data_IF_880293446588
#
_entry.id   IF_880293446588
#
_cell.length_a   1.000
_cell.length_b   1.000
_cell.length_c   1.000
_cell.angle_alpha   90.00
_cell.angle_beta   90.00
_cell.angle_gamma   90.00
#
_symmetry.space_group_name_H-M   'P 1'
#
loop_
_entity.id
_entity.type
_entity.pdbx_description
1 polymer ?
#
# COMPACT_ATOMS: atom_id res chain seq x y z
N UNK A 1 -0.57 30.09 12.59
CA UNK A 1 -0.41 31.72 11.55
C UNK A 1 0.66 31.16 11.18
N UNK A 2 0.58 30.87 9.63
CA UNK A 2 2.03 30.28 9.24
C UNK A 2 2.58 31.85 8.36
N UNK A 3 3.89 31.60 9.04
CA UNK A 3 4.52 33.00 8.57
C UNK A 3 5.37 33.29 6.99
N UNK A 4 4.53 32.07 6.55
CA UNK A 4 5.01 31.98 4.92
C UNK A 4 3.23 31.97 4.00
N UNK A 5 1.99 32.54 4.29
CA UNK A 5 1.00 32.37 3.68
C UNK A 5 0.76 34.12 2.92
N UNK A 6 1.65 34.82 2.82
CA UNK A 6 1.67 35.69 2.12
C UNK A 6 1.49 35.80 0.47
N UNK A 7 0.01 35.60 0.17
CA UNK A 7 -0.46 35.09 -1.03
C UNK A 7 -2.24 34.69 -1.48
N UNK A 8 -3.05 34.86 -0.26
CA UNK A 8 -4.28 34.16 -0.95
C UNK A 8 -5.22 35.25 -0.35
N UNK A 9 -5.29 36.65 -0.81
CA UNK A 9 -6.73 37.37 -0.53
C UNK A 9 -7.70 37.54 -2.33
N UNK A 10 -8.23 36.81 -2.59
CA UNK A 10 -9.51 36.48 -3.73
C UNK A 10 -10.84 36.39 -2.63
N UNK A 11 -11.74 37.60 -3.14
CA UNK A 11 -12.54 38.24 -2.60
C UNK A 11 -14.25 37.55 -2.56
N UNK A 12 -14.79 37.69 -1.57
CA UNK A 12 -15.53 37.15 -1.10
C UNK A 12 -17.36 37.25 -2.04
N UNK A 13 -17.76 37.45 -2.66
CA UNK A 13 -19.14 37.79 -3.46
C UNK A 13 -20.50 36.84 -2.81
N UNK A 14 -21.82 37.51 -2.31
CA UNK A 14 -22.59 36.97 -1.85
C UNK A 14 -23.39 35.52 -2.44
N UNK A 15 -23.78 34.84 -1.54
CA UNK A 15 -24.66 33.94 -2.07
C UNK A 15 -26.43 34.04 -2.46
N UNK A 16 -26.57 33.09 -3.84
CA UNK A 16 -28.44 33.71 -3.84
C UNK A 16 -28.55 32.55 -4.57
N UNK A 17 -29.48 32.17 -4.87
CA UNK A 17 -30.85 30.63 -5.00
C UNK A 17 -30.26 30.32 -5.71
N UNK A 18 -30.26 28.35 -5.71
CA UNK A 18 -30.81 27.57 -7.01
C UNK A 18 -31.91 27.18 -7.07
N UNK A 19 -31.77 27.30 -8.31
CA UNK A 19 -33.57 26.08 -8.59
C UNK A 19 -32.92 24.88 -9.51
N UNK A 20 -33.91 23.91 -8.62
CA UNK A 20 -33.37 22.38 -8.59
C UNK A 20 -34.27 22.17 -10.45
N UNK A 21 -32.63 21.22 -10.45
CA UNK A 21 -33.20 20.64 -11.89
C UNK A 21 -32.83 19.82 -11.80
N UNK A 22 -33.84 18.20 -12.40
CA UNK A 22 -33.70 16.89 -11.80
C UNK A 22 -32.65 15.97 -12.54
N UNK A 23 -32.11 14.94 -12.18
CA UNK A 23 -31.26 13.87 -12.89
C UNK A 23 -32.05 13.20 -13.54
N UNK A 24 -31.36 12.47 -14.86
CA UNK A 24 -31.72 10.97 -15.51
C UNK A 24 -30.83 10.58 -14.85
N UNK A 25 -31.61 8.81 -14.60
CA UNK A 25 -30.72 8.33 -14.20
C UNK A 25 -29.94 7.70 -15.13
N UNK A 26 -29.00 7.00 -14.20
CA UNK A 26 -27.52 6.02 -14.50
C UNK A 26 -28.41 4.93 -15.52
N UNK A 27 -27.61 4.60 -16.37
CA UNK A 27 -27.45 3.24 -17.10
C UNK A 27 -26.33 1.84 -16.75
N UNK A 28 -27.02 1.13 -17.21
CA UNK A 28 -26.72 -0.33 -16.36
C UNK A 28 -25.01 -0.95 -16.75
N UNK A 29 -24.05 -1.04 -15.30
CA UNK A 29 -22.74 -1.26 -15.81
C UNK A 29 -22.79 -2.71 -16.34
N UNK A 30 -21.39 -2.80 -17.32
CA UNK A 30 -21.09 -4.17 -17.94
C UNK A 30 -20.74 -5.11 -16.66
N UNK A 31 -20.76 -5.76 -17.00
CA UNK A 31 -20.96 -7.76 -16.12
C UNK A 31 -19.14 -7.75 -15.62
N UNK A 32 -19.16 -7.92 -14.73
CA UNK A 32 -17.89 -9.00 -13.94
C UNK A 32 -18.24 -10.78 -14.33
N UNK A 33 -17.12 -11.87 -14.96
CA UNK A 33 -17.28 -12.81 -14.71
C UNK A 33 -16.85 -13.30 -13.40
N UNK A 34 -17.63 -14.27 -13.10
CA UNK A 34 -17.79 -15.10 -11.70
C UNK A 34 -17.00 -16.01 -11.46
N UNK A 35 -16.17 -16.35 -10.51
CA UNK A 35 -16.40 -17.51 -9.63
C UNK A 35 -16.11 -19.30 -9.92
N UNK A 36 -15.21 -19.82 -10.39
CA UNK A 36 -15.75 -21.13 -10.73
C UNK A 36 -14.79 -22.27 -9.98
N UNK A 37 -15.23 -23.25 -8.90
CA UNK A 37 -14.69 -24.21 -7.73
C UNK A 37 -13.48 -25.10 -8.70
N UNK A 38 -12.93 -25.22 -7.08
CA UNK A 38 -11.88 -26.45 -7.27
C UNK A 38 -12.62 -27.74 -6.83
N UNK A 39 -12.36 -28.54 -7.72
CA UNK A 39 -12.54 -29.98 -7.45
C UNK A 39 -11.30 -30.80 -6.69
N UNK A 40 -11.69 -31.63 -5.70
CA UNK A 40 -11.15 -32.58 -4.26
C UNK A 40 -10.99 -33.49 -5.47
N UNK A 41 -9.86 -33.85 -5.21
CA UNK A 41 -9.68 -35.38 -5.95
C UNK A 41 -9.32 -36.09 -4.43
N UNK A 42 -10.58 -37.20 -4.22
CA UNK A 42 -9.88 -38.20 -3.00
C UNK A 42 -9.29 -40.09 -3.65
N UNK A 43 -8.97 -40.64 -3.11
CA UNK A 43 -8.30 -42.13 -3.23
C UNK A 43 -8.87 -42.89 -3.52
N UNK A 44 -8.72 -43.53 -4.60
CA UNK A 44 -9.48 -44.69 -5.12
C UNK A 44 -9.77 -46.19 -4.33
N UNK A 45 -11.28 -46.27 -4.10
CA UNK A 45 -11.15 -47.80 -3.84
C UNK A 45 -10.89 -48.76 -4.17
N UNK A 46 -10.90 -49.46 -3.22
CA UNK A 46 -10.45 -51.36 -3.72
C UNK A 46 -11.29 -52.01 -4.36
N UNK A 47 -11.07 -52.42 -5.07
CA UNK A 47 -12.20 -53.63 -6.15
C UNK A 47 -11.56 -55.42 -5.85
N UNK A 48 -12.63 -55.80 -5.11
CA UNK A 48 -12.85 -57.63 -4.91
C UNK A 48 -13.55 -58.01 -6.03
N UNK A 49 -13.42 -59.07 -6.95
CA UNK A 49 -13.76 -60.50 -6.49
C UNK A 49 -13.04 -61.53 -6.63
N UNK A 50 -13.01 -62.82 -6.09
CA UNK A 50 -14.21 -63.86 -6.67
C UNK A 50 -13.09 -64.94 -5.70
N UNK A 51 -14.35 -65.81 -3.86
CA UNK A 51 -14.12 -67.67 -4.13
C UNK A 51 -13.03 -68.52 -4.31
N UNK A 52 -13.55 -69.05 -3.33
CA UNK A 52 -12.59 -70.66 -2.87
C UNK A 52 -12.83 -71.83 -3.19
N UNK A 53 -12.04 -72.93 -3.23
CA UNK A 53 -12.09 -73.97 -2.28
C UNK A 53 -11.20 -75.04 -1.36
N UNK A 54 -12.73 -75.60 -0.38
CA UNK A 54 -12.12 -77.26 0.03
C UNK A 54 -10.93 -77.10 0.91
N UNK A 55 -11.48 -77.47 2.25
CA UNK A 55 -10.68 -78.43 3.12
C UNK A 55 -11.35 -79.64 3.18
N UNK A 56 -10.93 -81.24 3.18
CA UNK A 56 -9.91 -81.75 4.16
C UNK A 56 -9.51 -82.15 3.19
N UNK A 57 -8.45 -82.86 4.24
CA UNK A 57 -8.04 -84.05 5.20
C UNK A 57 -6.32 -84.33 5.93
N UNK A 58 -6.80 -84.71 7.21
CA UNK A 58 -6.42 -84.96 8.22
C UNK A 58 -5.92 -86.80 8.34
N UNK A 59 -5.34 -87.95 8.67
CA UNK A 59 -4.10 -87.13 9.86
C UNK A 59 -2.95 -87.70 9.28
N UNK A 60 -1.49 -87.83 10.69
CA UNK A 60 -1.08 -88.38 11.41
C UNK A 60 0.01 -88.20 12.64
N UNK A 61 0.15 -88.39 13.93
CA UNK A 61 0.76 -88.42 14.85
C UNK A 61 2.70 -87.44 15.04
N UNK A 62 2.48 -86.99 16.24
CA UNK A 62 3.24 -86.91 17.01
C UNK A 62 2.86 -86.02 18.12
N UNK A 63 3.45 -86.13 19.37
CA UNK A 63 2.77 -85.75 20.86
C UNK A 63 3.75 -84.09 20.87
N UNK A 64 2.71 -82.96 21.06
CA UNK A 64 3.88 -81.66 21.73
C UNK A 64 4.04 -81.98 22.62
N UNK A 65 5.22 -81.32 23.02
CA UNK A 65 6.19 -81.14 24.11
C UNK A 65 5.79 -80.16 24.63
N UNK A 66 5.89 -79.89 26.13
CA UNK A 66 5.07 -79.02 26.86
C UNK A 66 5.55 -77.24 26.20
N UNK A 67 4.73 -76.88 26.59
CA UNK A 67 4.49 -75.08 26.33
C UNK A 67 4.48 -74.63 27.19
N UNK A 68 6.06 -74.10 27.47
CA UNK A 68 6.17 -73.25 28.70
C UNK A 68 6.14 -71.65 27.85
N UNK A 69 4.58 -70.67 28.85
CA UNK A 69 5.35 -69.53 28.67
C UNK A 69 5.38 -68.26 27.91
N UNK A 70 3.94 -68.17 27.64
CA UNK A 70 3.67 -66.29 27.07
C UNK A 70 3.63 -66.11 25.97
N UNK A 71 2.97 -65.53 25.14
CA UNK A 71 2.99 -64.91 23.94
C UNK A 71 3.48 -63.38 24.87
N UNK A 72 4.75 -63.14 24.50
CA UNK A 72 5.64 -62.05 24.51
C UNK A 72 5.09 -60.97 23.40
N UNK A 73 4.39 -59.61 24.00
CA UNK A 73 3.33 -58.74 23.35
C UNK A 73 4.93 -58.25 22.60
N UNK A 74 4.74 -58.44 20.79
CA UNK A 74 5.59 -57.53 19.91
C UNK A 74 6.42 -56.13 20.35
N UNK A 75 7.28 -55.93 21.36
CA UNK A 75 7.93 -54.57 21.97
C UNK A 75 7.90 -53.98 20.71
N UNK A 76 7.07 -52.85 20.43
CA UNK A 76 7.28 -52.39 18.95
C UNK A 76 7.48 -50.96 19.71
N UNK A 77 8.57 -50.46 18.71
CA UNK A 77 9.56 -49.30 19.26
C UNK A 77 10.89 -49.18 19.07
N UNK A 78 11.31 -48.24 19.82
CA UNK A 78 13.03 -47.89 19.88
C UNK A 78 13.44 -49.07 20.70
N UNK A 79 12.85 -49.76 21.24
CA UNK A 79 13.36 -51.33 23.02
C UNK A 79 13.37 -52.37 21.91
N UNK A 80 13.87 -52.06 20.52
CA UNK A 80 13.77 -53.51 19.21
C UNK A 80 15.52 -52.95 18.81
N UNK A 81 15.47 -52.26 18.93
CA UNK A 81 17.17 -51.50 18.32
C UNK A 81 18.39 -51.71 19.29
N UNK A 82 19.37 -52.18 18.79
CA UNK A 82 20.67 -52.66 19.20
C UNK A 82 20.76 -51.50 20.12
N UNK A 83 21.78 -51.40 21.69
CA UNK A 83 22.28 -49.85 22.37
C UNK A 83 22.68 -49.21 22.00
N UNK A 84 23.75 -49.53 20.77
CA UNK A 84 24.69 -48.42 19.85
C UNK A 84 23.21 -47.78 19.20
N UNK A 85 22.17 -48.03 19.03
CA UNK A 85 21.49 -47.12 17.85
C UNK A 85 20.13 -46.55 19.00
N UNK A 86 20.40 -47.29 20.39
CA UNK A 86 19.27 -46.95 21.29
C UNK A 86 20.16 -45.15 21.84
N UNK A 87 21.29 -45.11 22.10
CA UNK A 87 22.37 -44.46 22.52
C UNK A 87 21.98 -43.05 21.68
N UNK A 88 22.15 -43.67 20.39
CA UNK A 88 22.15 -42.74 19.13
C UNK A 88 20.64 -42.22 18.53
N UNK A 89 19.70 -43.29 18.64
CA UNK A 89 18.43 -42.13 19.32
C UNK A 89 18.15 -41.29 20.62
N UNK A 90 18.68 -41.74 21.32
CA UNK A 90 18.47 -40.76 22.77
C UNK A 90 19.74 -39.43 22.36
N UNK A 91 20.48 -39.47 21.76
CA UNK A 91 21.58 -38.27 21.33
C UNK A 91 20.86 -37.88 20.51
N UNK A 92 20.38 -38.09 19.50
CA UNK A 92 19.71 -37.12 18.37
C UNK A 92 18.66 -36.24 18.89
N UNK A 93 17.26 -37.56 19.78
CA UNK A 93 16.13 -36.65 20.43
C UNK A 93 16.67 -35.43 21.72
N UNK A 94 17.50 -35.69 22.05
CA UNK A 94 18.20 -34.61 23.05
C UNK A 94 18.54 -33.12 22.71
N UNK A 95 19.56 -33.61 21.27
CA UNK A 95 20.10 -32.58 20.21
C UNK A 95 18.98 -31.90 19.99
N UNK A 96 18.00 -32.62 19.09
CA UNK A 96 16.60 -31.96 18.60
C UNK A 96 15.76 -31.00 19.95
N UNK A 97 15.29 -31.71 21.03
CA UNK A 97 15.37 -30.86 22.18
C UNK A 97 16.11 -29.79 22.49
N UNK A 98 17.13 -29.53 22.41
CA UNK A 98 17.61 -28.61 22.89
C UNK A 98 17.69 -27.67 21.91
N UNK A 99 17.59 -27.97 20.31
CA UNK A 99 17.44 -26.55 19.71
C UNK A 99 16.30 -26.39 19.21
N UNK A 100 15.31 -26.95 19.94
CA UNK A 100 14.13 -26.42 20.09
C UNK A 100 13.64 -25.37 21.00
N UNK A 101 14.22 -25.68 22.28
CA UNK A 101 14.64 -24.36 23.58
C UNK A 101 15.37 -23.74 23.14
N UNK A 102 16.61 -23.65 22.40
CA UNK A 102 17.25 -22.56 21.65
C UNK A 102 16.58 -21.77 21.48
N UNK A 103 15.80 -22.29 19.89
CA UNK A 103 14.75 -21.67 19.15
C UNK A 103 13.41 -20.83 19.50
N UNK A 104 12.94 -21.45 20.54
CA UNK A 104 11.89 -20.84 21.43
C UNK A 104 12.70 -19.95 22.26
N UNK A 105 13.98 -20.28 22.98
CA UNK A 105 14.49 -19.10 24.25
C UNK A 105 14.93 -17.91 23.01
N UNK A 106 15.31 -17.47 21.92
CA UNK A 106 15.64 -17.26 20.90
C UNK A 106 14.59 -15.84 20.72
N UNK A 107 13.58 -16.84 20.37
CA UNK A 107 11.89 -15.76 20.00
C UNK A 107 11.66 -14.98 20.81
N UNK A 108 11.40 -16.12 22.39
CA UNK A 108 11.12 -15.04 23.36
C UNK A 108 11.49 -13.73 23.25
N UNK A 109 13.04 -13.44 23.42
CA UNK A 109 13.43 -12.62 23.57
C UNK A 109 13.70 -11.67 22.92
N UNK A 110 13.19 -12.03 21.38
CA UNK A 110 13.22 -11.07 20.45
C UNK A 110 11.71 -10.50 20.70
N UNK A 111 10.92 -11.18 20.70
CA UNK A 111 9.08 -10.61 21.06
C UNK A 111 9.18 -9.82 22.42
N UNK A 112 9.76 -10.49 23.64
CA UNK A 112 9.64 -9.55 24.89
C UNK A 112 9.79 -8.38 25.19
N UNK A 113 9.69 -7.58 25.94
CA UNK A 113 10.13 -6.02 25.98
C UNK A 113 11.21 -6.27 26.05
N UNK A 114 11.88 -5.03 25.86
CA UNK A 114 13.82 -4.84 26.23
C UNK A 114 13.89 -4.91 27.22
N UNK A 115 15.18 -5.77 27.48
CA UNK A 115 15.75 -6.20 28.40
C UNK A 115 17.06 -6.66 28.67
N UNK A 116 18.28 -6.37 29.40
CA UNK A 116 19.45 -6.61 30.05
C UNK A 116 19.97 -7.21 28.78
N UNK A 117 19.58 -8.39 28.67
CA UNK A 117 19.94 -9.63 27.77
C UNK A 117 19.76 -9.41 26.19
N UNK A 118 18.44 -8.48 25.87
CA UNK A 118 17.79 -8.78 24.68
C UNK A 118 18.99 -7.38 24.04
N UNK A 119 19.28 -6.35 25.17
CA UNK A 119 20.38 -5.14 24.85
C UNK A 119 21.50 -5.93 24.39
N UNK A 120 22.20 -6.50 25.26
CA UNK A 120 23.88 -7.02 25.04
C UNK A 120 24.04 -7.94 24.03
N UNK A 121 22.90 -8.64 23.93
CA UNK A 121 23.29 -9.67 22.60
C UNK A 121 22.32 -9.61 21.50
N UNK A 122 21.97 -8.44 21.34
CA UNK A 122 20.45 -8.39 20.06
C UNK A 122 21.16 -8.57 18.86
N UNK A 123 22.38 -8.59 18.37
CA UNK A 123 23.46 -9.24 17.35
C UNK A 123 23.10 -10.75 17.15
N UNK A 124 23.14 -10.89 18.10
CA UNK A 124 23.64 -12.79 18.22
C UNK A 124 21.62 -13.17 18.05
N UNK A 125 20.51 -12.41 18.21
CA UNK A 125 19.68 -12.80 18.51
C UNK A 125 19.12 -12.85 17.47
N UNK A 126 19.14 -11.80 16.54
CA UNK A 126 18.53 -11.52 15.13
C UNK A 126 19.46 -12.36 14.06
N UNK A 127 20.65 -12.66 14.31
CA UNK A 127 21.36 -13.63 13.58
C UNK A 127 21.01 -14.70 13.48
N UNK A 128 19.86 -14.94 14.44
CA UNK A 128 19.45 -16.22 14.65
C UNK A 128 17.45 -16.17 14.08
N UNK A 129 16.97 -15.09 14.79
CA UNK A 129 16.14 -15.59 13.57
C UNK A 129 15.65 -14.98 12.53
N UNK A 130 16.14 -13.64 11.96
CA UNK A 130 16.30 -13.16 10.51
C UNK A 130 16.44 -13.73 9.72
N UNK A 131 17.16 -14.77 9.76
CA UNK A 131 17.04 -16.00 8.59
C UNK A 131 15.89 -16.72 7.89
N UNK A 132 15.01 -16.49 9.04
CA UNK A 132 13.79 -17.61 8.78
C UNK A 132 12.72 -16.51 8.89
N UNK A 133 12.89 -15.30 9.72
CA UNK A 133 11.80 -14.70 10.20
C UNK A 133 12.25 -13.22 9.63
N UNK A 134 12.08 -13.08 8.94
CA UNK A 134 12.28 -11.56 7.92
C UNK A 134 10.63 -10.51 8.36
N UNK A 135 10.86 -9.81 9.42
CA UNK A 135 9.60 -8.90 9.78
C UNK A 135 9.40 -7.67 8.64
N UNK A 136 8.69 -7.94 7.74
CA UNK A 136 8.39 -7.71 7.09
C UNK A 136 7.31 -6.80 6.90
N UNK A 137 6.91 -5.37 7.62
CA UNK A 137 5.49 -4.79 8.39
C UNK A 137 5.12 -4.28 6.97
N UNK A 138 4.96 -4.42 5.99
CA UNK A 138 4.63 -3.52 4.85
C UNK A 138 3.47 -3.47 5.14
N UNK A 139 2.63 -4.44 5.26
CA UNK A 139 1.21 -5.19 4.37
C UNK A 139 0.23 -4.48 5.41
N UNK A 140 0.91 -3.67 6.94
CA UNK A 140 0.09 -3.13 8.10
C UNK A 140 -0.43 -2.13 8.12
N UNK A 141 1.07 -1.16 7.62
CA UNK A 141 1.00 0.26 8.34
C UNK A 141 1.80 0.74 7.30
N UNK A 142 1.39 1.37 5.84
CA UNK A 142 2.70 2.01 5.46
C UNK A 142 2.70 3.18 6.33
N UNK A 143 4.41 3.40 5.97
CA UNK A 143 4.73 4.55 6.87
C UNK A 143 4.11 5.77 6.71
N UNK A 144 2.89 6.62 7.55
CA UNK A 144 2.08 7.60 6.81
C UNK A 144 3.02 8.95 6.06
N UNK A 145 2.78 9.45 5.38
CA UNK A 145 3.22 10.50 4.91
C UNK A 145 3.74 11.85 5.55
N UNK A 146 4.78 12.03 6.13
CA UNK A 146 5.00 13.02 6.95
C UNK A 146 5.48 14.34 6.40
N UNK A 147 4.85 14.47 5.12
CA UNK A 147 4.87 15.54 4.49
C UNK A 147 3.73 15.72 4.21
N UNK A 148 3.23 17.35 4.20
CA UNK A 148 2.34 18.11 3.49
C UNK A 148 2.55 18.60 1.93
N UNK A 149 2.12 17.80 0.75
CA UNK A 149 2.70 18.75 -0.46
C UNK A 149 1.89 19.43 -1.01
N UNK A 150 1.81 20.70 -0.90
CA UNK A 150 0.64 21.37 -1.53
C UNK A 150 1.19 22.28 -2.95
N UNK A 151 0.64 22.28 -4.30
CA UNK A 151 0.26 22.08 -5.06
C UNK A 151 0.09 23.46 -5.72
N UNK A 152 0.58 24.62 -6.31
CA UNK A 152 0.50 25.98 -6.23
C UNK A 152 0.45 26.67 -7.68
N UNK A 153 -0.35 27.06 -8.45
CA UNK A 153 -0.09 27.35 -9.57
C UNK A 153 -0.40 29.06 -9.65
N UNK A 154 0.65 29.48 -10.82
CA UNK A 154 0.38 30.59 -11.20
C UNK A 154 0.27 30.48 -12.35
N UNK A 155 -0.51 32.23 -13.40
CA UNK A 155 -0.68 32.03 -14.64
C UNK A 155 -0.14 33.39 -15.35
N UNK A 156 -0.07 34.06 -16.26
CA UNK A 156 -0.02 34.84 -17.07
C UNK A 156 -0.90 34.86 -17.88
N UNK A 157 -1.54 36.28 -17.96
CA UNK A 157 -2.82 36.04 -18.91
C UNK A 157 -2.87 37.39 -19.59
N UNK A 158 -2.98 37.74 -20.94
CA UNK A 158 -3.57 38.05 -21.79
C UNK A 158 -4.52 39.20 -21.90
N UNK A 159 -4.54 40.58 -21.23
CA UNK A 159 -5.14 41.36 -21.07
C UNK A 159 -6.11 42.19 -22.41
N UNK A 160 -7.50 42.52 -21.84
CA UNK A 160 -8.64 42.81 -22.86
C UNK A 160 -7.56 44.50 -24.25
N UNK A 161 -6.58 44.86 -22.77
CA UNK A 161 -6.00 46.07 -23.77
C UNK A 161 -4.88 45.60 -24.29
N UNK A 162 -4.12 44.57 -24.58
CA UNK A 162 -3.18 43.62 -25.23
C UNK A 162 -2.20 43.81 -24.17
N UNK A 163 -1.87 43.88 -22.75
CA UNK A 163 -1.16 43.63 -21.50
C UNK A 163 -0.83 42.30 -21.83
N UNK A 164 -0.07 41.70 -20.35
CA UNK A 164 0.15 40.85 -20.20
C UNK A 164 0.38 41.35 -18.78
N UNK A 165 -0.24 40.23 -17.52
CA UNK A 165 -0.23 40.57 -16.50
C UNK A 165 0.21 38.94 -15.80
N UNK A 166 1.11 38.82 -14.59
CA UNK A 166 1.26 37.87 -13.88
C UNK A 166 0.42 38.04 -12.51
N UNK A 167 -0.37 36.81 -11.95
CA UNK A 167 -1.23 36.60 -11.19
C UNK A 167 -0.19 35.92 -10.21
N UNK A 168 -0.20 36.26 -8.61
CA UNK A 168 -0.31 35.57 -7.44
C UNK A 168 -0.06 34.07 -7.58
N UNK A 169 0.70 33.36 -6.39
CA UNK A 169 0.19 32.15 -6.41
C UNK A 169 -1.04 31.37 -5.37
N UNK A 170 -1.88 31.24 -6.69
CA UNK A 170 -2.74 30.13 -6.24
C UNK A 170 -2.49 29.01 -5.67
N UNK A 171 -3.07 28.61 -4.60
CA UNK A 171 -3.53 26.81 -3.63
C UNK A 171 -4.07 26.28 -4.32
N UNK A 172 -3.69 24.93 -5.07
CA UNK A 172 -4.88 24.64 -5.38
C UNK A 172 -5.40 23.25 -4.47
N UNK A 173 -4.11 23.10 -3.82
CA UNK A 173 -4.44 21.95 -3.03
C UNK A 173 -5.33 22.18 -1.84
N UNK A 174 -5.39 23.79 -1.05
CA UNK A 174 -6.06 24.41 -0.16
C UNK A 174 -7.28 24.53 -0.51
N UNK A 175 -7.80 24.57 -2.53
CA UNK A 175 -8.89 24.51 -3.01
C UNK A 175 -9.81 23.49 -2.75
N UNK A 176 -8.85 22.51 -2.63
CA UNK A 176 -9.50 20.61 -2.63
C UNK A 176 -9.87 21.02 -0.93
N UNK A 177 -8.95 21.40 -0.14
CA UNK A 177 -9.16 21.23 1.49
C UNK A 177 -10.17 22.05 1.68
N UNK A 178 -10.62 23.32 1.35
CA UNK A 178 -11.75 23.87 1.57
C UNK A 178 -13.20 23.37 0.97
N UNK A 179 -12.81 22.43 -0.02
CA UNK A 179 -14.40 21.78 -0.72
C UNK A 179 -14.34 20.69 0.23
N UNK A 180 -13.54 19.93 0.72
CA UNK A 180 -13.97 18.95 1.81
C UNK A 180 -14.30 19.55 3.36
N UNK A 181 -13.77 20.61 3.59
CA UNK A 181 -13.85 20.87 4.94
C UNK A 181 -15.99 21.15 5.01
N UNK A 182 -16.18 20.42 6.22
CA UNK A 182 -17.65 20.22 6.34
C UNK A 182 -18.75 19.64 5.52
N UNK A 183 -17.81 18.72 4.49
CA UNK A 183 -18.64 18.42 3.47
C UNK A 183 -19.14 16.66 3.70
N UNK A 184 -20.18 16.70 4.34
CA UNK A 184 -20.82 14.91 4.33
C UNK A 184 -20.51 14.03 3.48
N UNK A 185 -20.56 14.29 2.33
CA UNK A 185 -20.57 13.20 1.18
C UNK A 185 -19.32 13.95 0.26
N UNK A 186 -18.14 14.26 0.62
CA UNK A 186 -17.26 14.79 -0.49
C UNK A 186 -16.83 13.70 -1.49
N UNK A 187 -16.89 14.15 -2.71
CA UNK A 187 -16.72 12.99 -3.70
C UNK A 187 -14.76 12.66 -3.69
N UNK A 188 -14.49 11.12 -3.26
CA UNK A 188 -13.16 11.31 -3.44
C UNK A 188 -12.60 11.12 -5.05
N UNK A 189 -13.59 11.06 -6.72
CA UNK A 189 -12.62 11.61 -7.53
C UNK A 189 -11.88 12.81 -7.67
N UNK A 190 -12.56 13.86 -6.85
CA UNK A 190 -12.36 15.26 -6.98
C UNK A 190 -11.23 15.30 -5.95
N UNK A 191 -11.72 14.61 -4.75
CA UNK A 191 -10.35 15.00 -3.52
C UNK A 191 -9.00 15.06 -4.25
N UNK A 192 -8.56 13.40 -4.80
CA UNK A 192 -7.94 12.63 -5.58
C UNK A 192 -7.18 13.08 -6.84
N UNK A 193 -8.03 13.98 -7.65
CA UNK A 193 -7.74 14.59 -8.82
C UNK A 193 -6.29 14.94 -8.71
N UNK A 194 -5.79 15.94 -8.29
CA UNK A 194 -4.93 16.66 -8.33
C UNK A 194 -3.72 15.92 -7.71
N UNK A 195 -3.89 15.50 -6.57
CA UNK A 195 -2.90 14.57 -6.30
C UNK A 195 -2.64 13.37 -6.99
N UNK A 196 -3.43 12.96 -7.78
CA UNK A 196 -3.24 11.64 -8.87
C UNK A 196 -2.11 12.43 -10.23
N UNK A 197 -2.90 13.53 -10.62
CA UNK A 197 -1.96 14.68 -11.15
C UNK A 197 -0.89 14.56 -11.07
N UNK A 198 -0.64 15.07 -9.89
CA UNK A 198 1.10 15.80 -9.24
C UNK A 198 1.88 14.10 -9.36
N UNK A 199 1.36 13.18 -8.81
CA UNK A 199 2.29 11.71 -8.84
C UNK A 199 2.38 11.04 -10.02
N UNK A 200 1.68 10.88 -11.06
CA UNK A 200 1.60 10.87 -12.67
C UNK A 200 2.63 11.67 -13.41
N UNK A 201 2.83 13.14 -12.53
CA UNK A 201 4.04 13.88 -13.32
C UNK A 201 5.21 14.00 -12.63
N UNK A 202 5.45 14.00 -11.08
CA UNK A 202 6.71 13.31 -10.86
C UNK A 202 6.93 12.15 -11.10
N UNK A 203 6.44 10.82 -11.53
CA UNK A 203 7.08 9.63 -11.52
C UNK A 203 7.29 9.60 -13.09
N UNK A 204 6.85 10.31 -13.77
CA UNK A 204 7.42 10.61 -15.38
C UNK A 204 8.50 11.49 -15.84
N UNK A 205 8.58 12.13 -15.12
CA UNK A 205 9.86 13.58 -15.28
C UNK A 205 11.32 13.58 -14.79
N UNK A 206 11.94 14.02 -15.33
CA UNK A 206 13.27 13.58 -14.60
C UNK A 206 13.73 14.77 -13.52
N UNK A 207 14.59 14.95 -12.52
CA UNK A 207 15.12 15.36 -11.91
C UNK A 207 15.31 17.03 -12.11
N UNK A 208 15.36 17.29 -13.68
CA UNK A 208 15.13 18.58 -14.55
C UNK A 208 13.81 19.16 -14.70
N UNK A 209 12.75 18.10 -14.34
CA UNK A 209 11.15 18.53 -14.57
C UNK A 209 11.29 18.42 -16.27
N UNK A 210 11.85 17.55 -16.85
CA UNK A 210 11.35 17.30 -18.52
C UNK A 210 11.33 15.84 -18.76
N UNK A 211 9.70 15.92 -19.50
CA UNK A 211 9.25 14.45 -19.60
C UNK A 211 9.70 13.44 -19.95
N UNK A 212 9.30 12.61 -19.18
CA UNK A 212 10.43 10.89 -20.11
C UNK A 212 9.08 10.29 -20.68
N UNK A 213 9.26 10.76 -22.33
CA UNK A 213 8.78 9.77 -22.81
C UNK A 213 6.97 10.25 -23.29
N UNK A 214 5.86 9.37 -23.80
CA UNK A 214 4.90 9.71 -24.15
C UNK A 214 4.10 9.67 -22.65
N UNK A 215 3.93 9.54 -21.93
CA UNK A 215 3.86 9.35 -20.70
C UNK A 215 4.09 10.98 -19.79
N UNK A 216 4.93 11.26 -20.09
CA UNK A 216 5.56 12.42 -19.06
C UNK A 216 4.73 13.66 -19.82
N UNK A 217 4.79 13.65 -21.19
CA UNK A 217 3.24 14.84 -22.21
C UNK A 217 2.38 14.53 -21.46
N UNK A 218 1.75 13.40 -22.00
CA UNK A 218 0.30 12.96 -21.23
C UNK A 218 0.54 13.74 -19.56
N UNK A 219 1.43 13.40 -19.12
CA UNK A 219 0.85 14.39 -17.39
C UNK A 219 0.87 15.87 -17.46
N UNK A 220 1.74 16.32 -18.20
CA UNK A 220 1.67 17.47 -18.40
C UNK A 220 0.38 18.40 -19.00
N UNK A 221 -0.11 17.74 -19.82
CA UNK A 221 -1.03 18.05 -20.48
C UNK A 221 -2.37 17.64 -19.54
N UNK A 222 -2.14 17.04 -18.46
CA UNK A 222 -3.04 16.90 -17.66
C UNK A 222 -3.21 17.33 -16.86
N UNK A 223 -2.50 18.03 -16.00
CA UNK A 223 -2.44 18.49 -14.95
C UNK A 223 -2.34 20.27 -15.43
N UNK A 224 -1.97 20.55 -16.19
CA UNK A 224 -1.98 21.90 -16.84
C UNK A 224 -3.77 21.94 -17.39
N UNK A 225 -4.49 21.00 -17.68
CA UNK A 225 -5.79 21.25 -17.95
C UNK A 225 -6.60 21.72 -16.82
N UNK A 226 -6.27 20.75 -16.11
CA UNK A 226 -6.94 20.60 -14.73
C UNK A 226 -6.64 22.23 -13.95
N UNK A 227 -4.99 22.76 -13.93
CA UNK A 227 -4.78 23.99 -13.48
C UNK A 227 -5.90 25.16 -14.23
N UNK A 228 -5.71 25.49 -15.64
CA UNK A 228 -6.83 26.20 -16.47
C UNK A 228 -7.99 26.26 -15.68
N UNK A 229 -8.76 24.97 -15.88
CA UNK A 229 -10.00 24.77 -15.38
C UNK A 229 -10.00 25.23 -14.28
N UNK A 230 -9.17 25.13 -13.05
CA UNK A 230 -9.40 25.74 -11.66
C UNK A 230 -9.50 27.05 -11.49
N UNK A 231 -8.24 27.39 -11.81
CA UNK A 231 -7.68 28.52 -12.08
C UNK A 231 -9.16 29.10 -13.09
N UNK A 232 -9.90 29.23 -13.86
CA UNK A 232 -11.00 29.76 -13.94
C UNK A 232 -12.05 29.98 -13.39
N UNK A 233 -12.64 28.75 -12.71
CA UNK A 233 -13.00 28.06 -11.77
C UNK A 233 -12.64 29.49 -10.27
N UNK A 234 -11.76 29.78 -9.89
CA UNK A 234 -11.39 30.44 -9.33
C UNK A 234 -11.33 32.24 -9.82
N UNK A 235 -12.27 32.78 -11.00
CA UNK A 235 -11.85 33.77 -11.01
C UNK A 235 -10.67 34.86 -11.82
N UNK A 236 -9.59 34.11 -11.45
CA UNK A 236 -8.27 34.27 -11.32
C UNK A 236 -7.98 35.41 -12.69
N UNK A 237 -8.54 34.88 -13.81
CA UNK A 237 -8.24 35.58 -15.17
C UNK A 237 -9.06 37.17 -15.04
N UNK A 238 -9.87 37.30 -14.54
CA UNK A 238 -10.78 38.56 -14.63
C UNK A 238 -11.43 38.77 -16.25
N UNK A 239 -11.95 39.76 -15.82
CA UNK A 239 -12.96 40.02 -17.12
C UNK A 239 -12.23 39.80 -17.73
N UNK A 240 -12.37 39.42 -19.75
CA UNK A 240 -11.91 39.25 -21.03
C UNK A 240 -10.59 38.74 -20.41
N UNK A 241 -9.87 38.82 -19.47
CA UNK A 241 -8.64 37.83 -19.84
C UNK A 241 -8.79 36.58 -20.93
N UNK A 242 -7.52 36.35 -20.92
CA UNK A 242 -7.07 35.00 -21.56
C UNK A 242 -5.45 34.61 -20.92
N UNK A 243 -5.84 32.77 -20.51
CA UNK A 243 -4.49 32.24 -20.00
C UNK A 243 -3.55 32.19 -20.91
N UNK A 244 -2.73 32.63 -20.83
CA UNK A 244 -1.04 32.59 -21.97
C UNK A 244 -0.11 31.61 -21.54
N UNK A 245 0.23 31.63 -20.37
CA UNK A 245 1.06 30.25 -20.18
C UNK A 245 0.68 29.54 -18.81
N UNK A 246 0.94 29.09 -18.04
CA UNK A 246 0.51 28.61 -16.42
C UNK A 246 1.92 28.00 -16.11
N UNK A 247 2.43 28.63 -14.34
CA UNK A 247 3.49 27.70 -13.51
C UNK A 247 3.16 27.10 -12.65
N UNK A 248 3.70 26.15 -12.21
CA UNK A 248 3.14 24.99 -10.69
C UNK A 248 4.75 24.79 -10.23
N UNK A 249 4.33 25.45 -8.77
CA UNK A 249 4.95 24.22 -7.82
C UNK A 249 4.52 24.03 -6.71
N UNK A 250 5.27 22.68 -6.44
CA UNK A 250 4.98 22.07 -5.01
C UNK A 250 5.79 22.92 -3.74
N UNK A 251 4.77 22.79 -2.62
CA UNK A 251 5.67 23.26 -1.58
C UNK A 251 5.42 22.26 -0.50
N UNK A 252 6.62 21.65 -0.03
CA UNK A 252 6.73 20.59 0.46
C UNK A 252 7.29 20.96 2.04
N UNK A 253 5.99 20.47 2.93
CA UNK A 253 6.34 21.00 4.26
C UNK A 253 6.35 19.18 5.54
N UNK A 254 7.53 19.18 5.89
CA UNK A 254 7.64 18.07 6.85
C UNK A 254 5.97 18.28 7.95
N UNK A 255 4.79 17.21 8.65
CA UNK A 255 4.02 17.44 9.38
C UNK A 255 4.77 17.63 10.61
N UNK A 256 4.18 18.47 11.79
CA UNK A 256 4.70 19.07 12.82
C UNK A 256 4.28 17.97 13.65
N UNK A 257 5.26 17.29 14.71
CA UNK A 257 4.44 16.97 15.61
C UNK A 257 3.91 16.96 16.96
N UNK A 258 3.48 15.98 17.23
CA UNK A 258 2.26 16.63 17.96
C UNK A 258 2.69 17.28 19.40
N UNK A 259 1.91 17.86 20.09
CA UNK A 259 2.12 18.51 21.34
C UNK A 259 3.41 17.81 22.43
N UNK A 260 2.48 16.37 22.41
CA UNK A 260 3.28 15.40 23.36
C UNK A 260 4.40 14.94 22.87
N UNK A 261 5.18 15.25 21.77
CA UNK A 261 6.48 14.38 20.96
C UNK A 261 7.77 15.59 21.23
N UNK A 262 8.78 15.19 22.13
CA UNK A 262 9.66 15.89 21.74
C UNK A 262 10.89 15.43 20.48
N UNK A 263 10.18 15.62 19.24
CA UNK A 263 10.85 14.79 17.98
C UNK A 263 10.67 16.35 17.67
N UNK A 264 12.10 16.79 16.55
CA UNK A 264 12.08 18.24 16.30
C UNK A 264 12.16 17.92 14.60
N UNK A 265 11.25 18.42 14.13
CA UNK A 265 11.47 18.61 12.40
C UNK A 265 11.42 19.81 11.88
N UNK A 266 12.49 20.08 10.66
CA UNK A 266 12.48 21.38 10.19
C UNK A 266 10.94 21.39 9.47
N UNK A 267 10.24 22.49 9.66
CA UNK A 267 8.87 22.81 8.99
C UNK A 267 8.87 24.24 8.01
N UNK A 268 9.99 24.20 7.60
CA UNK A 268 10.57 25.18 6.89
C UNK A 268 10.16 24.54 4.99
N UNK A 269 9.62 25.34 4.09
CA UNK A 269 8.89 24.75 3.00
C UNK A 269 10.35 24.85 1.72
N UNK A 270 9.91 23.42 1.30
CA UNK A 270 10.67 23.41 -0.06
C UNK A 270 9.89 23.53 -1.10
N UNK A 271 10.48 24.00 -2.05
CA UNK A 271 9.36 24.23 -3.24
C UNK A 271 10.46 23.63 -4.59
N UNK A 272 9.71 22.67 -5.16
CA UNK A 272 9.71 22.27 -6.65
C UNK A 272 8.84 23.04 -7.90
N UNK A 273 9.47 24.00 -8.49
CA UNK A 273 9.06 24.83 -9.48
C UNK A 273 9.09 24.63 -10.55
N UNK A 274 8.29 23.97 -11.36
CA UNK A 274 7.93 23.72 -12.76
C UNK A 274 8.65 24.92 -13.73
N UNK A 275 8.68 24.60 -15.16
CA UNK A 275 9.18 25.39 -16.02
C UNK A 275 7.54 26.17 -16.25
N UNK A 276 7.45 27.09 -17.20
CA UNK A 276 6.32 27.84 -17.41
C UNK A 276 5.94 26.81 -18.94
N UNK A 277 4.46 26.68 -18.54
CA UNK A 277 4.07 26.05 -19.93
C UNK A 277 2.57 26.54 -21.00
N UNK A 278 2.87 26.81 -22.01
CA UNK A 278 1.84 27.29 -22.51
C UNK A 278 0.80 27.37 -22.28
N UNK A 279 -0.02 27.61 -22.63
CA UNK A 279 -1.63 27.14 -22.57
C UNK A 279 -2.34 27.21 -24.04
N UNK A 280 -2.75 25.97 -24.87
CA UNK A 280 -3.63 25.79 -25.89
C UNK A 280 -4.06 27.02 -26.04
N UNK A 281 -4.60 27.40 -27.30
CA UNK A 281 -6.17 28.27 -27.22
C UNK A 281 -7.43 27.52 -27.01
N UNK A 282 -7.41 26.54 -27.01
CA UNK A 282 -8.75 25.44 -26.82
C UNK A 282 -9.05 25.51 -25.67
N UNK A 283 -7.75 25.42 -24.65
CA UNK A 283 -7.65 24.78 -22.82
C UNK A 283 -7.99 26.64 -22.70
N UNK A 284 -6.87 27.73 -23.01
CA UNK A 284 -7.65 28.95 -22.61
C UNK A 284 -9.11 29.27 -22.44
N UNK A 285 -9.71 28.89 -23.48
CA UNK A 285 -11.28 29.57 -23.53
C UNK A 285 -12.04 27.98 -22.12
N UNK A 286 -11.79 27.23 -21.36
CA UNK A 286 -12.68 26.51 -20.89
C UNK A 286 -13.06 25.30 -21.79
N UNK A 287 -12.38 24.75 -23.33
CA UNK A 287 -12.92 24.12 -23.92
C UNK A 287 -12.59 22.43 -23.85
N UNK A 288 -13.53 21.94 -23.18
CA UNK A 288 -13.33 20.10 -23.33
C UNK A 288 -13.25 19.91 -24.81
N UNK A 289 -12.42 20.01 -25.90
CA UNK A 289 -11.92 19.51 -27.04
C UNK A 289 -11.61 17.92 -26.30
#
# INVERSE_FOLDING_TARGET
MDAYDEGSDARHGPSGPDPRRALPDPAPAPDDPADAPRRRTGPPTLDDPADPPAAPDDPVDGPPAPVDGSPSEPRTGVATLSLRHRIGAAVALVSVAAGVCVHLGMTFLHVAPANTVSKEHSRTIEDWIYPEFEQNWKLFAPNPLQQNIAVQARAEIRTTDGGVRTTGWYDLSAQDGRAIDGNPLPSHTQQNELRRAWDFLIATHDDDNRPVGLRGTLSEAYLRRITVLRLDRADAVGPGGVVDRVQLRSRTTQVPPPEWSEEQVSTTPEYRTLPWWPVPEDEARGGLG
#
